data_IF_789638667137
#
_entry.id   IF_789638667137
#
_cell.length_a   1.000
_cell.length_b   1.000
_cell.length_c   1.000
_cell.angle_alpha   90.00
_cell.angle_beta   90.00
_cell.angle_gamma   90.00
#
_symmetry.space_group_name_H-M   'P 1'
#
loop_
_entity.id
_entity.type
_entity.pdbx_description
1 polymer ?
#
# COMPACT_ATOMS: atom_id res chain seq x y z
N UNK A 1 37.06 8.60 10.76
CA UNK A 1 36.38 7.60 10.85
C UNK A 1 36.71 6.78 11.95
N UNK A 2 35.66 6.79 12.76
CA UNK A 2 35.41 6.21 14.34
C UNK A 2 35.62 5.30 14.65
N UNK A 3 36.35 4.50 15.17
CA UNK A 3 36.05 3.21 15.73
C UNK A 3 35.37 3.17 16.77
N UNK A 4 34.12 2.84 16.95
CA UNK A 4 33.61 2.06 18.50
C UNK A 4 34.21 0.86 18.30
N UNK A 5 35.66 0.65 19.23
CA UNK A 5 36.35 -0.15 19.36
C UNK A 5 35.34 -1.15 20.56
N UNK A 6 35.02 -2.43 19.65
CA UNK A 6 34.03 -3.29 20.59
C UNK A 6 34.42 -3.23 22.17
N UNK A 7 34.09 -2.83 22.96
CA UNK A 7 34.38 -3.44 24.48
C UNK A 7 34.15 -4.62 24.55
N UNK A 8 33.10 -5.33 24.06
CA UNK A 8 32.27 -6.99 24.34
C UNK A 8 33.68 -8.23 23.45
N UNK A 9 34.77 -7.48 22.94
CA UNK A 9 35.79 -8.05 22.21
C UNK A 9 37.12 -8.06 23.21
N UNK A 10 37.06 -7.48 24.15
CA UNK A 10 38.22 -7.38 24.88
C UNK A 10 38.41 -8.22 25.79
N UNK A 11 39.87 -9.43 25.40
CA UNK A 11 39.84 -10.85 26.21
C UNK A 11 39.60 -10.62 27.75
N UNK A 12 40.59 -8.90 28.20
CA UNK A 12 40.71 -8.92 29.35
C UNK A 12 39.31 -8.03 29.90
N UNK A 13 38.48 -7.81 29.34
CA UNK A 13 36.82 -7.22 30.06
C UNK A 13 36.59 -8.75 30.16
N UNK A 14 36.49 -9.74 29.63
CA UNK A 14 36.20 -11.12 29.85
C UNK A 14 36.57 -11.79 30.58
N UNK A 15 38.20 -11.86 30.81
CA UNK A 15 38.75 -12.07 31.85
C UNK A 15 38.58 -11.68 33.32
N UNK A 16 38.44 -10.23 33.82
CA UNK A 16 37.61 -9.65 34.94
C UNK A 16 36.64 -10.13 35.10
N UNK A 17 35.64 -9.51 33.58
CA UNK A 17 34.52 -10.59 34.02
C UNK A 17 34.02 -12.11 34.55
N UNK A 18 34.76 -12.98 34.16
CA UNK A 18 34.81 -14.34 34.65
C UNK A 18 34.41 -14.85 35.71
N UNK A 19 35.62 -13.60 37.16
CA UNK A 19 35.34 -13.95 38.58
C UNK A 19 34.61 -13.64 39.37
N UNK A 20 33.34 -12.91 38.81
CA UNK A 20 32.24 -12.70 39.08
C UNK A 20 31.15 -13.42 39.08
N UNK A 21 30.72 -13.61 40.12
CA UNK A 21 29.18 -15.18 40.14
C UNK A 21 28.29 -13.69 39.55
N UNK A 22 27.57 -14.11 38.75
CA UNK A 22 26.46 -14.09 38.25
C UNK A 22 25.56 -14.02 39.64
N UNK A 23 24.80 -12.72 40.09
CA UNK A 23 24.01 -12.62 40.91
C UNK A 23 22.33 -13.47 40.29
N UNK A 24 22.37 -14.29 40.68
CA UNK A 24 20.46 -14.64 39.90
C UNK A 24 19.60 -13.58 40.13
N UNK A 25 18.99 -13.49 39.04
CA UNK A 25 17.81 -12.36 39.04
C UNK A 25 16.72 -12.79 40.30
N UNK A 26 16.11 -11.57 41.30
CA UNK A 26 15.30 -11.95 41.87
C UNK A 26 14.11 -12.44 41.57
N UNK A 27 13.09 -13.23 42.31
CA UNK A 27 12.17 -14.25 41.87
C UNK A 27 11.15 -12.73 41.01
N UNK A 28 11.24 -11.86 41.44
CA UNK A 28 10.49 -10.58 41.25
C UNK A 28 10.90 -9.52 39.85
N UNK A 29 11.92 -10.16 39.71
CA UNK A 29 12.62 -9.62 38.18
C UNK A 29 11.91 -9.66 37.02
N UNK A 30 11.33 -10.45 36.51
CA UNK A 30 10.67 -10.51 35.40
C UNK A 30 9.09 -9.82 35.57
N UNK A 31 8.83 -9.63 36.59
CA UNK A 31 7.60 -8.90 37.19
C UNK A 31 7.53 -7.46 36.88
N UNK A 32 9.18 -7.02 37.85
CA UNK A 32 9.25 -5.31 37.16
C UNK A 32 9.70 -4.89 35.76
N UNK A 33 10.40 -6.06 35.34
CA UNK A 33 10.63 -5.83 33.87
C UNK A 33 9.60 -5.87 32.98
N UNK A 34 8.65 -6.64 32.97
CA UNK A 34 7.53 -6.60 32.39
C UNK A 34 6.45 -5.43 32.88
N UNK A 35 6.30 -5.02 33.68
CA UNK A 35 5.50 -3.67 34.58
C UNK A 35 6.04 -2.44 33.80
N UNK A 36 7.52 -2.24 33.82
CA UNK A 36 8.35 -1.08 33.37
C UNK A 36 8.27 -1.52 31.68
N UNK A 37 8.21 -2.57 30.69
CA UNK A 37 7.80 -2.39 29.28
C UNK A 37 6.40 -2.15 29.07
N UNK A 38 5.27 -2.06 29.96
CA UNK A 38 4.15 -2.15 30.12
C UNK A 38 4.04 -0.84 29.59
N UNK A 39 4.42 -0.20 30.69
CA UNK A 39 4.24 1.31 31.10
C UNK A 39 4.71 2.26 29.82
N UNK A 40 6.12 1.84 29.93
CA UNK A 40 6.84 2.81 28.71
C UNK A 40 6.02 2.49 27.25
N UNK A 41 4.90 1.31 27.02
CA UNK A 41 4.25 0.73 25.65
C UNK A 41 2.92 2.04 25.80
N UNK A 42 2.02 2.01 26.95
CA UNK A 42 1.36 2.78 27.59
C UNK A 42 1.74 4.58 27.47
N UNK A 43 2.83 4.75 28.07
CA UNK A 43 2.99 6.12 27.21
C UNK A 43 3.64 6.82 26.67
N UNK A 44 3.94 6.27 25.07
CA UNK A 44 4.09 6.37 23.93
C UNK A 44 3.01 5.51 22.79
N UNK A 45 2.15 5.29 22.97
CA UNK A 45 0.77 4.55 22.12
C UNK A 45 1.54 4.70 20.64
N UNK A 46 1.68 3.94 19.96
CA UNK A 46 1.85 4.22 18.52
C UNK A 46 0.94 4.27 17.62
N UNK A 47 1.04 5.76 17.62
CA UNK A 47 0.31 6.50 16.20
C UNK A 47 -0.42 5.72 15.26
N UNK A 48 -1.09 5.08 15.29
CA UNK A 48 -1.75 4.20 14.04
C UNK A 48 -2.27 5.36 13.11
N UNK A 49 -1.10 5.77 11.83
CA UNK A 49 -1.59 6.79 11.06
C UNK A 49 -2.83 6.12 10.02
N UNK A 50 -3.91 6.93 10.32
CA UNK A 50 -5.08 6.82 10.12
C UNK A 50 -5.03 6.20 8.42
N UNK A 51 -5.20 5.04 8.28
CA UNK A 51 -5.64 5.01 6.56
C UNK A 51 -6.21 5.66 5.63
N UNK A 52 -5.19 6.36 4.62
CA UNK A 52 -6.35 7.58 3.56
C UNK A 52 -7.60 7.22 3.47
N UNK A 53 -8.38 8.19 3.06
CA UNK A 53 -9.61 8.23 3.35
C UNK A 53 -10.34 8.05 2.16
N UNK A 54 -11.53 6.89 2.43
CA UNK A 54 -12.54 6.22 1.47
C UNK A 54 -12.37 7.41 0.08
N UNK A 55 -13.09 9.08 0.52
CA UNK A 55 -13.13 9.94 -0.80
C UNK A 55 -11.58 10.26 -1.35
N UNK A 56 -10.54 9.64 -0.98
CA UNK A 56 -9.64 9.53 -1.57
C UNK A 56 -9.13 8.62 -2.96
N UNK A 57 -9.08 7.28 -2.15
CA UNK A 57 -9.46 6.30 -3.41
C UNK A 57 -10.76 6.18 -3.62
N UNK A 58 -11.55 6.73 -3.99
CA UNK A 58 -12.57 7.31 -4.44
C UNK A 58 -11.96 7.96 -6.10
N UNK A 59 -11.31 9.01 -5.87
CA UNK A 59 -10.84 10.20 -6.81
C UNK A 59 -9.87 8.97 -7.26
N UNK A 60 -8.84 8.32 -6.96
CA UNK A 60 -7.56 7.48 -7.42
C UNK A 60 -8.39 6.50 -8.38
N UNK A 61 -9.23 5.55 -7.99
CA UNK A 61 -10.03 4.76 -8.38
C UNK A 61 -10.62 5.45 -9.96
N UNK A 62 -11.18 6.63 -9.94
CA UNK A 62 -11.79 7.57 -10.79
C UNK A 62 -10.30 7.51 -11.97
N UNK A 63 -9.60 8.37 -11.59
CA UNK A 63 -8.30 8.65 -12.03
C UNK A 63 -8.08 7.53 -13.17
N UNK A 64 -7.61 6.23 -12.24
CA UNK A 64 -7.06 5.26 -12.85
C UNK A 64 -8.22 4.54 -13.96
N UNK A 65 -9.12 4.56 -14.09
CA UNK A 65 -10.57 4.46 -15.17
C UNK A 65 -10.56 5.39 -15.90
N UNK A 66 -10.28 7.01 -15.48
CA UNK A 66 -10.45 7.37 -17.05
C UNK A 66 -8.97 7.46 -17.53
N UNK A 67 -7.92 6.86 -17.12
CA UNK A 67 -6.89 7.20 -17.29
C UNK A 67 -6.76 5.83 -18.44
N UNK A 68 -7.17 4.57 -18.65
CA UNK A 68 -7.46 3.36 -19.27
C UNK A 68 -8.21 3.73 -20.27
N UNK A 69 -9.28 4.59 -19.75
CA UNK A 69 -10.48 4.82 -21.61
C UNK A 69 -9.86 5.65 -22.15
N UNK A 70 -9.05 6.52 -22.01
CA UNK A 70 -7.83 7.43 -22.47
C UNK A 70 -6.93 6.34 -23.43
N UNK A 71 -6.23 5.88 -22.29
CA UNK A 71 -5.00 4.73 -23.13
C UNK A 71 -5.75 3.57 -24.36
N UNK A 72 -6.93 3.31 -24.05
CA UNK A 72 -7.86 2.59 -24.69
C UNK A 72 -8.63 3.30 -25.98
N UNK A 73 -9.26 4.05 -25.98
CA UNK A 73 -10.23 4.97 -26.98
C UNK A 73 -9.33 6.18 -27.55
N UNK A 74 -8.25 6.55 -27.21
CA UNK A 74 -6.95 7.27 -28.19
C UNK A 74 -5.60 6.64 -28.58
N UNK A 75 -5.26 6.81 -29.82
CA UNK A 75 -4.33 5.75 -29.82
C UNK A 75 -2.86 6.52 -29.55
N UNK A 76 -2.80 6.80 -27.72
CA UNK A 76 -1.70 7.18 -27.24
C UNK A 76 -0.38 7.43 -28.08
N UNK A 77 -0.52 5.62 -28.49
CA UNK A 77 0.92 5.06 -29.31
C UNK A 77 1.15 5.47 -30.71
N UNK A 78 0.48 5.75 -31.14
CA UNK A 78 0.72 7.31 -32.23
C UNK A 78 1.02 8.35 -31.89
N UNK A 79 0.75 9.10 -31.03
CA UNK A 79 0.84 10.41 -30.28
C UNK A 79 2.80 10.36 -29.64
N UNK A 80 2.85 9.19 -29.41
CA UNK A 80 3.80 9.00 -28.35
C UNK A 80 4.87 8.93 -29.28
N UNK A 81 4.81 7.92 -30.14
CA UNK A 81 5.58 6.97 -31.17
C UNK A 81 5.92 8.07 -32.52
N UNK A 82 5.18 8.99 -33.18
CA UNK A 82 5.30 10.22 -33.55
C UNK A 82 6.28 11.24 -33.30
N UNK A 83 6.20 11.07 -31.95
CA UNK A 83 7.76 12.02 -31.25
C UNK A 83 8.95 11.34 -31.96
N UNK A 84 9.40 11.46 -32.88
CA UNK A 84 10.66 10.37 -33.13
C UNK A 84 11.99 10.84 -32.19
N UNK A 85 11.51 10.05 -31.15
CA UNK A 85 13.10 10.31 -29.95
C UNK A 85 12.86 8.63 -29.55
N UNK A 86 14.34 8.13 -29.37
CA UNK A 86 14.85 6.72 -28.92
C UNK A 86 13.85 6.36 -27.23
N UNK A 87 14.03 7.68 -26.62
CA UNK A 87 12.94 7.39 -25.19
C UNK A 87 11.70 7.09 -25.00
N UNK A 88 11.02 7.62 -26.42
CA UNK A 88 9.50 7.33 -26.32
C UNK A 88 9.19 5.88 -27.12
N UNK A 89 10.44 5.56 -28.34
CA UNK A 89 9.85 4.48 -28.50
C UNK A 89 10.54 3.59 -27.87
N UNK A 90 11.29 3.68 -26.24
CA UNK A 90 11.47 2.98 -26.00
C UNK A 90 10.43 2.28 -24.58
N UNK A 91 9.88 3.75 -24.11
CA UNK A 91 8.70 3.91 -23.50
C UNK A 91 7.57 2.99 -24.06
N UNK A 92 7.19 3.63 -25.14
CA UNK A 92 6.19 2.13 -25.77
C UNK A 92 6.16 1.16 -26.10
N UNK A 93 7.53 0.24 -25.98
CA UNK A 93 7.73 -0.80 -26.15
C UNK A 93 7.74 -1.88 -24.68
N UNK A 94 8.30 -0.73 -23.62
CA UNK A 94 8.37 -1.62 -22.21
C UNK A 94 7.28 -0.81 -21.64
N UNK A 95 6.50 0.14 -21.79
CA UNK A 95 5.34 0.27 -21.02
C UNK A 95 3.96 0.23 -21.55
N UNK A 96 3.56 1.09 -23.02
CA UNK A 96 2.39 0.97 -23.26
C UNK A 96 2.13 -0.73 -23.93
N UNK A 97 2.95 -1.01 -24.70
CA UNK A 97 2.64 -2.49 -25.20
C UNK A 97 1.81 -3.34 -24.70
N UNK A 98 2.81 -3.50 -23.42
CA UNK A 98 2.29 -4.62 -22.65
C UNK A 98 0.48 -4.34 -21.95
N UNK A 99 1.01 -3.25 -21.16
CA UNK A 99 -0.33 -2.59 -21.12
C UNK A 99 -1.47 -2.30 -22.01
N UNK A 100 -1.28 -2.34 -22.81
CA UNK A 100 -2.20 -2.18 -24.32
C UNK A 100 -2.89 -3.94 -24.21
N UNK A 101 -1.83 -4.21 -24.19
CA UNK A 101 -2.62 -5.69 -24.75
C UNK A 101 -3.20 -6.66 -23.09
N UNK A 102 -2.38 -6.07 -22.34
CA UNK A 102 -3.33 -6.57 -21.21
C UNK A 102 -4.89 -5.79 -21.02
N UNK A 103 -5.08 -4.84 -21.56
CA UNK A 103 -6.49 -3.98 -21.37
C UNK A 103 -7.29 -4.83 -22.66
N UNK A 104 -6.64 -4.85 -23.45
CA UNK A 104 -7.42 -5.47 -24.58
C UNK A 104 -7.73 -6.67 -24.30
N UNK A 105 -6.94 -7.55 -23.71
CA UNK A 105 -7.55 -8.87 -23.19
C UNK A 105 -8.19 -8.81 -22.83
N UNK A 106 -8.22 -8.03 -21.58
CA UNK A 106 -9.70 -7.83 -20.56
C UNK A 106 -10.61 -7.17 -21.46
N UNK A 107 -10.84 -6.80 -22.08
CA UNK A 107 -11.74 -5.61 -22.74
C UNK A 107 -12.35 -6.85 -23.77
N UNK A 108 -11.72 -7.67 -24.32
CA UNK A 108 -12.25 -8.78 -25.30
C UNK A 108 -12.96 -9.79 -24.60
N UNK A 109 -12.36 -10.00 -23.28
CA UNK A 109 -12.84 -10.76 -22.56
C UNK A 109 -14.38 -10.48 -21.74
N UNK A 110 -14.32 -9.08 -21.15
CA UNK A 110 -15.72 -8.69 -20.99
C UNK A 110 -16.56 -9.01 -22.21
N UNK A 111 -16.24 -7.98 -23.73
CA UNK A 111 -17.18 -8.40 -24.82
C UNK A 111 -18.02 -9.61 -25.20
N UNK A 112 -16.98 -10.77 -24.40
CA UNK A 112 -18.04 -12.11 -24.71
C UNK A 112 -18.57 -12.42 -23.58
N UNK A 113 -18.83 -11.43 -22.28
CA UNK A 113 -19.84 -11.42 -21.20
C UNK A 113 -21.83 -11.21 -21.91
N UNK A 114 -22.46 -11.77 -21.47
CA UNK A 114 -23.39 -11.74 -21.81
C UNK A 114 -24.48 -10.27 -21.18
N UNK A 115 -25.05 -9.78 -22.66
CA UNK A 115 -25.68 -8.56 -22.17
C UNK A 115 -26.30 -8.32 -20.60
N UNK A 116 -26.94 -9.20 -20.32
CA UNK A 116 -28.09 -9.12 -18.94
C UNK A 116 -26.90 -9.01 -17.72
N UNK A 117 -25.39 -9.55 -17.89
CA UNK A 117 -24.91 -9.19 -16.81
C UNK A 117 -24.72 -7.88 -16.19
N UNK A 118 -23.99 -7.17 -17.43
CA UNK A 118 -24.06 -5.61 -17.53
C UNK A 118 -25.23 -4.74 -16.53
N UNK A 119 -26.29 -5.33 -17.62
CA UNK A 119 -27.79 -4.70 -16.76
C UNK A 119 -28.03 -4.66 -15.07
N UNK A 120 -27.31 -6.32 -15.12
CA UNK A 120 -27.67 -6.53 -13.54
C UNK A 120 -26.43 -5.39 -12.45
N UNK A 121 -25.35 -5.53 -13.28
CA UNK A 121 -23.73 -4.80 -12.58
C UNK A 121 -24.30 -3.47 -12.30
N UNK A 122 -24.68 -2.93 -12.87
CA UNK A 122 -25.40 -1.60 -13.38
C UNK A 122 -26.47 -0.87 -12.32
N UNK A 123 -27.46 -2.24 -12.32
CA UNK A 123 -28.52 -2.38 -11.13
C UNK A 123 -27.94 -2.53 -9.99
N UNK A 124 -27.35 -3.12 -9.93
CA UNK A 124 -26.74 -3.11 -8.44
C UNK A 124 -25.69 -2.07 -8.26
N UNK A 125 -25.11 -1.60 -9.43
CA UNK A 125 -23.99 -0.05 -8.78
C UNK A 125 -24.98 1.06 -8.76
N UNK A 126 -26.34 1.21 -9.27
CA UNK A 126 -26.82 2.47 -8.98
C UNK A 126 -28.11 2.07 -7.63
N UNK A 127 -28.51 0.83 -7.10
CA UNK A 127 -28.83 0.66 -6.01
C UNK A 127 -27.70 0.98 -4.96
N UNK A 128 -26.57 0.36 -4.73
CA UNK A 128 -25.39 0.80 -3.81
C UNK A 128 -25.67 2.48 -3.46
N UNK A 129 -25.65 2.88 -5.39
CA UNK A 129 -25.37 4.70 -5.05
C UNK A 129 -26.27 5.27 -4.94
N UNK A 130 -27.83 4.78 -5.00
CA UNK A 130 -28.81 5.27 -4.39
C UNK A 130 -28.96 4.95 -2.58
N UNK A 131 -28.65 4.12 -2.47
CA UNK A 131 -28.53 3.81 -1.02
C UNK A 131 -27.60 4.75 0.06
N UNK A 132 -26.18 4.87 -0.76
CA UNK A 132 -25.67 5.92 -0.41
C UNK A 132 -25.54 7.28 -0.30
N UNK A 133 -26.88 7.82 -0.83
CA UNK A 133 -26.91 9.22 -1.24
C UNK A 133 -28.49 9.62 -0.22
N UNK A 134 -29.33 8.51 0.02
CA UNK A 134 -30.46 8.44 0.73
C UNK A 134 -29.79 8.58 2.46
N UNK A 135 -29.24 7.75 2.72
CA UNK A 135 -27.87 7.58 3.78
C UNK A 135 -27.35 8.86 4.23
N UNK A 136 -26.72 9.83 3.05
CA UNK A 136 -26.42 11.05 3.35
C UNK A 136 -27.30 12.14 3.73
N UNK A 137 -28.58 11.70 3.13
CA UNK A 137 -29.43 12.50 3.08
C UNK A 137 -30.35 12.42 4.67
N UNK A 138 -30.45 11.31 4.83
CA UNK A 138 -31.52 11.20 6.34
C UNK A 138 -30.44 11.29 7.33
N UNK A 139 -29.21 11.27 7.19
CA UNK A 139 -27.87 11.69 8.25
C UNK A 139 -27.69 12.91 8.60
N UNK A 140 -28.07 13.92 7.35
CA UNK A 140 -27.65 15.30 7.59
C UNK A 140 -29.15 16.42 7.90
N UNK A 141 -29.87 15.54 8.48
CA UNK A 141 -30.89 16.23 8.71
C UNK A 141 -31.10 15.62 10.50
#
# INVERSE_FOLDING_TARGET
MNKQEDIYKDEFIKKLMKDVELEEPSESFTNKVMDDVMQDWLAKPIEVKQTRSRKQWLGIIGLIVVLAIILLGTDVRTLVSDLEHPFFTQLDKLFLTPINQLLNGVFVSLSKVPVIVYIVVVAMASLAAFDKIMNKYIHFR
#
